data_IF_601124607278
#
_entry.id   IF_601124607278
#
_cell.length_a   1.000
_cell.length_b   1.000
_cell.length_c   1.000
_cell.angle_alpha   90.00
_cell.angle_beta   90.00
_cell.angle_gamma   90.00
#
_symmetry.space_group_name_H-M   'P 1'
#
loop_
_entity.id
_entity.type
_entity.pdbx_description
1 polymer ?
#
# COMPACT_ATOMS: atom_id res chain seq x y z
N UNK A 1 1.25 7.77 -22.91
CA UNK A 1 0.52 8.82 -21.93
C UNK A 1 -0.87 8.27 -21.05
N UNK A 2 -0.81 7.77 -20.93
CA UNK A 2 -2.78 7.36 -20.39
C UNK A 2 -2.15 7.21 -18.42
N UNK A 3 -0.95 7.29 -18.74
CA UNK A 3 -0.61 6.92 -17.16
C UNK A 3 -0.03 8.00 -16.23
N UNK A 4 0.00 9.51 -16.59
CA UNK A 4 0.93 10.68 -16.22
C UNK A 4 -0.34 11.09 -15.63
N UNK A 5 -1.48 11.43 -16.38
CA UNK A 5 -3.02 11.95 -15.54
C UNK A 5 -3.05 11.41 -14.54
N UNK A 6 -3.37 9.98 -14.20
CA UNK A 6 -3.54 9.12 -13.15
C UNK A 6 -2.72 9.31 -12.05
N UNK A 7 -1.32 8.61 -12.15
CA UNK A 7 0.13 9.15 -11.39
C UNK A 7 -0.06 10.51 -10.74
N UNK A 8 -0.61 11.47 -11.52
CA UNK A 8 -0.14 13.54 -11.13
C UNK A 8 -1.53 13.32 -9.89
N UNK A 9 -2.56 12.59 -10.35
CA UNK A 9 -3.86 12.80 -9.39
C UNK A 9 -3.49 11.76 -7.92
N UNK A 10 -3.04 10.82 -8.16
CA UNK A 10 -2.45 9.48 -7.13
C UNK A 10 -1.68 10.67 -6.18
N UNK A 11 -0.49 11.10 -7.03
CA UNK A 11 0.36 11.79 -5.92
C UNK A 11 -0.49 12.80 -5.23
N UNK A 12 -0.94 13.61 -5.81
CA UNK A 12 -1.09 14.60 -5.33
C UNK A 12 -2.36 14.95 -4.36
N UNK A 13 -3.56 13.60 -4.03
CA UNK A 13 -4.29 12.80 -3.05
C UNK A 13 -3.26 12.31 -2.14
N UNK A 14 -2.01 11.95 -2.71
CA UNK A 14 -1.58 11.32 -1.24
C UNK A 14 -0.30 12.66 -0.34
N UNK A 15 0.08 13.18 -1.52
CA UNK A 15 0.96 14.33 -0.57
C UNK A 15 0.16 15.33 0.46
N UNK A 16 -1.31 15.94 -0.46
CA UNK A 16 -2.08 16.12 0.38
C UNK A 16 -2.62 15.84 1.88
N UNK A 17 -3.36 14.76 2.04
CA UNK A 17 -3.20 13.95 2.86
C UNK A 17 -2.10 13.88 3.87
N UNK A 18 -0.98 13.43 3.63
CA UNK A 18 0.53 13.85 4.20
C UNK A 18 0.76 15.22 5.20
N UNK A 19 0.77 16.26 3.89
CA UNK A 19 0.36 17.71 4.47
C UNK A 19 -0.76 17.94 5.28
N UNK A 20 -2.32 17.00 5.09
CA UNK A 20 -3.09 17.70 6.06
C UNK A 20 -2.54 17.15 7.75
N UNK A 21 -2.18 15.97 7.62
CA UNK A 21 -1.64 15.30 8.90
C UNK A 21 -0.67 16.11 9.60
N UNK A 22 0.49 16.58 9.04
CA UNK A 22 1.54 17.83 9.87
C UNK A 22 0.57 19.00 10.19
N UNK A 23 -0.26 19.67 9.27
CA UNK A 23 -0.93 20.59 9.78
C UNK A 23 -2.26 20.61 10.90
N UNK A 24 -3.23 18.93 10.80
CA UNK A 24 -3.87 18.85 11.77
C UNK A 24 -3.63 18.81 13.03
N UNK A 25 -2.30 18.08 13.10
CA UNK A 25 -1.65 17.97 14.91
C UNK A 25 -0.82 19.66 15.05
N UNK A 26 -0.20 20.29 14.07
CA UNK A 26 -0.11 21.27 14.45
C UNK A 26 -0.93 22.38 14.98
N UNK A 27 -2.12 22.06 14.01
CA UNK A 27 -3.69 23.26 14.79
C UNK A 27 -4.00 22.76 16.40
N UNK A 28 -3.82 21.10 16.64
CA UNK A 28 -4.27 20.50 17.57
C UNK A 28 -3.82 20.84 18.30
N UNK A 29 -2.09 21.01 18.73
CA UNK A 29 -1.18 21.44 19.64
C UNK A 29 -1.50 23.17 19.65
N UNK A 30 -1.76 24.04 19.41
CA UNK A 30 -1.85 25.20 19.24
C UNK A 30 -0.42 25.99 18.39
N UNK A 31 0.23 25.24 17.48
CA UNK A 31 1.29 25.45 16.74
C UNK A 31 0.78 26.47 15.40
N UNK A 32 0.98 27.68 15.50
CA UNK A 32 0.55 28.09 14.26
C UNK A 32 1.26 27.98 12.68
N UNK A 33 0.38 28.10 11.78
CA UNK A 33 0.15 27.62 10.42
C UNK A 33 0.03 28.86 9.70
N UNK A 34 1.23 29.19 9.00
CA UNK A 34 1.16 30.72 7.94
C UNK A 34 0.44 30.06 6.57
N UNK A 35 1.29 29.22 5.78
CA UNK A 35 0.78 28.51 4.78
C UNK A 35 0.52 26.87 4.46
N UNK A 36 -0.34 26.63 3.45
CA UNK A 36 -0.73 25.22 3.34
C UNK A 36 -0.75 24.99 1.80
N UNK A 37 0.18 24.41 1.11
CA UNK A 37 0.54 24.40 -0.28
C UNK A 37 0.60 23.04 -0.69
N UNK A 38 -0.68 22.70 -1.84
CA UNK A 38 -0.58 21.95 -2.48
C UNK A 38 0.45 22.15 -3.93
N UNK A 39 1.19 21.75 -4.16
CA UNK A 39 2.33 21.92 -5.28
C UNK A 39 3.46 22.86 -4.72
N UNK A 40 4.31 23.17 -5.34
CA UNK A 40 5.33 24.16 -5.76
C UNK A 40 4.91 25.22 -6.40
N UNK A 41 6.17 26.34 -6.59
CA UNK A 41 5.97 27.28 -7.43
C UNK A 41 4.75 28.11 -7.40
N UNK A 42 4.59 28.82 -8.69
CA UNK A 42 3.70 30.15 -8.19
C UNK A 42 1.77 29.54 -8.37
N UNK A 43 1.59 30.68 -7.10
CA UNK A 43 0.80 30.21 -6.59
C UNK A 43 -0.50 30.48 -8.24
N UNK A 44 -1.26 29.33 -7.73
CA UNK A 44 -2.80 29.77 -8.93
C UNK A 44 -4.13 30.13 -8.20
N UNK A 45 -4.43 29.52 -7.32
CA UNK A 45 -5.60 29.44 -6.47
C UNK A 45 -5.18 29.61 -5.24
N UNK A 46 -5.82 30.61 -4.14
CA UNK A 46 -5.51 30.72 -2.54
C UNK A 46 -6.90 31.21 -1.85
N UNK A 47 -6.41 30.48 -0.92
CA UNK A 47 -7.80 31.87 0.10
C UNK A 47 -7.08 31.09 1.94
N UNK A 48 -7.81 32.52 2.19
CA UNK A 48 -7.20 32.56 3.95
C UNK A 48 -8.03 31.57 4.99
N UNK A 49 -7.84 30.74 5.82
CA UNK A 49 -9.12 30.03 6.51
C UNK A 49 -9.02 30.89 7.78
N UNK A 50 -10.09 31.22 8.84
CA UNK A 50 -10.92 31.77 9.72
C UNK A 50 -9.62 31.67 10.52
N UNK A 51 -8.42 30.73 10.90
CA UNK A 51 -7.43 30.47 11.48
C UNK A 51 -6.29 31.23 11.36
N UNK A 52 -6.15 32.00 10.26
CA UNK A 52 -5.52 32.93 9.23
C UNK A 52 -3.94 32.10 8.31
N UNK A 53 -4.13 30.49 8.25
CA UNK A 53 -3.66 30.06 7.75
C UNK A 53 -3.59 30.37 5.89
N UNK A 54 -2.91 30.41 4.89
CA UNK A 54 -3.14 30.50 3.64
C UNK A 54 -3.16 29.39 2.75
N UNK A 55 -4.46 28.62 2.22
CA UNK A 55 -3.98 27.60 1.83
C UNK A 55 -3.95 28.30 0.36
N UNK A 56 -3.09 27.38 -0.83
CA UNK A 56 -2.67 27.66 -1.82
C UNK A 56 -3.06 26.33 -2.72
N UNK A 57 -3.12 26.40 -4.30
CA UNK A 57 -2.49 25.32 -4.89
C UNK A 57 -1.47 26.14 -5.72
N UNK A 58 -0.70 25.36 -6.21
CA UNK A 58 0.44 25.84 -7.03
C UNK A 58 0.75 24.95 -8.48
N UNK A 59 1.21 26.04 -9.32
CA UNK A 59 1.16 25.19 -10.49
C UNK A 59 1.96 23.98 -10.65
N UNK A 60 2.89 23.41 -9.70
CA UNK A 60 3.54 22.02 -9.99
C UNK A 60 3.21 21.20 -9.30
N UNK A 61 2.19 19.93 -9.46
CA UNK A 61 1.59 19.06 -8.63
C UNK A 61 2.68 17.96 -8.01
N UNK A 62 3.55 18.16 -7.98
CA UNK A 62 4.57 17.06 -7.38
C UNK A 62 4.97 17.58 -6.10
N UNK A 63 4.02 18.04 -5.05
CA UNK A 63 4.62 17.88 -3.42
C UNK A 63 3.25 18.79 -2.89
N UNK A 64 4.06 19.27 -1.70
CA UNK A 64 3.19 20.39 -1.12
C UNK A 64 4.52 20.47 -0.17
N UNK A 65 3.71 21.65 0.73
CA UNK A 65 4.48 21.91 2.58
C UNK A 65 3.54 22.27 3.37
N UNK A 66 3.27 22.06 4.53
CA UNK A 66 2.97 23.38 5.73
C UNK A 66 4.10 23.99 6.40
N UNK A 67 3.72 25.32 6.32
CA UNK A 67 5.05 26.45 6.49
C UNK A 67 4.35 26.96 8.32
N UNK A 68 5.27 26.58 8.85
CA UNK A 68 4.58 27.16 10.62
C UNK A 68 5.46 28.23 11.17
N UNK A 69 4.44 28.52 11.73
CA UNK A 69 4.77 30.29 12.16
C UNK A 69 6.30 30.72 13.13
N UNK A 70 6.69 31.26 12.49
CA UNK A 70 8.52 31.28 13.09
C UNK A 70 9.24 30.19 12.21
N UNK A 71 8.94 29.56 11.16
CA UNK A 71 9.59 28.80 10.31
C UNK A 71 10.61 29.78 9.96
N UNK A 72 11.72 29.72 9.94
CA UNK A 72 13.37 29.54 9.45
C UNK A 72 13.86 28.83 9.37
N UNK A 73 15.04 28.62 8.44
CA UNK A 73 16.11 27.05 8.17
C UNK A 73 16.75 27.47 9.39
N UNK A 74 16.53 27.27 10.46
CA UNK A 74 17.28 27.88 11.45
C UNK A 74 18.15 26.80 12.17
N UNK A 75 19.61 26.61 11.49
CA UNK A 75 20.24 25.28 12.39
C UNK A 75 21.15 25.85 13.31
N UNK A 76 21.04 26.41 14.03
CA UNK A 76 21.88 27.29 15.35
C UNK A 76 21.00 27.59 16.31
N UNK A 77 21.75 27.50 17.56
CA UNK A 77 20.71 27.70 18.52
C UNK A 77 20.85 28.90 19.00
N UNK A 78 22.14 29.96 18.62
CA UNK A 78 21.87 31.80 18.46
C UNK A 78 20.68 32.23 17.88
N UNK A 79 20.41 31.45 16.62
CA UNK A 79 19.53 32.06 15.70
C UNK A 79 18.45 31.63 16.40
N UNK A 80 17.86 29.93 17.12
CA UNK A 80 17.03 29.77 17.77
C UNK A 80 16.64 31.15 18.45
N UNK A 81 17.03 31.67 19.71
CA UNK A 81 17.39 32.71 20.33
C UNK A 81 16.60 34.12 20.30
N UNK A 82 17.39 34.00 18.86
CA UNK A 82 16.99 35.83 18.23
C UNK A 82 15.73 35.84 17.53
N UNK A 83 15.32 34.49 17.49
CA UNK A 83 13.93 34.07 16.55
C UNK A 83 12.58 34.27 17.80
N UNK A 84 13.36 33.55 19.07
CA UNK A 84 12.55 33.59 20.27
C UNK A 84 12.09 35.13 21.09
N UNK A 85 13.05 35.98 20.83
CA UNK A 85 13.30 37.48 21.33
C UNK A 85 12.44 38.22 20.40
N UNK A 86 12.29 37.96 19.22
CA UNK A 86 11.85 38.63 18.45
C UNK A 86 10.06 38.64 18.60
N UNK A 87 9.15 37.56 18.83
CA UNK A 87 8.33 37.66 18.97
C UNK A 87 7.42 38.29 20.51
N UNK A 88 6.50 38.61 20.87
CA UNK A 88 5.23 38.40 22.10
C UNK A 88 5.39 37.24 22.79
N UNK A 89 5.08 37.38 23.90
CA UNK A 89 4.68 36.10 24.77
C UNK A 89 3.73 35.35 24.06
N UNK A 90 2.78 36.13 23.47
CA UNK A 90 1.40 35.46 22.95
C UNK A 90 1.62 34.40 21.81
N UNK A 91 3.00 35.44 20.70
CA UNK A 91 3.21 34.69 19.81
C UNK A 91 4.72 33.64 19.98
N UNK A 92 4.92 33.21 20.78
CA UNK A 92 5.94 32.49 21.58
C UNK A 92 5.47 31.40 21.32
N UNK A 93 4.24 31.17 22.32
CA UNK A 93 3.21 30.19 22.34
C UNK A 93 2.61 29.23 20.98
N UNK A 94 2.68 29.96 19.89
CA UNK A 94 2.63 29.25 18.54
C UNK A 94 3.57 28.62 18.02
N UNK A 95 4.89 29.18 18.05
CA UNK A 95 6.16 28.46 17.85
C UNK A 95 6.32 27.03 17.56
N UNK A 96 6.25 26.33 16.92
CA UNK A 96 6.58 24.94 16.82
C UNK A 96 7.68 24.64 17.99
N UNK A 97 9.19 25.40 17.33
CA UNK A 97 10.41 25.16 18.45
C UNK A 97 9.68 25.13 19.88
N UNK A 98 9.48 25.82 20.59
CA UNK A 98 8.72 25.93 21.75
C UNK A 98 8.00 25.17 22.50
N UNK A 99 7.20 24.35 21.40
CA UNK A 99 6.53 22.76 21.92
C UNK A 99 6.94 21.50 22.47
N UNK A 100 7.00 21.20 23.65
CA UNK A 100 7.07 19.89 24.34
C UNK A 100 7.80 18.77 22.88
N UNK A 101 8.89 18.20 23.43
CA UNK A 101 9.18 17.19 22.36
C UNK A 101 8.65 16.52 22.15
N UNK A 102 7.51 15.82 22.58
CA UNK A 102 6.28 14.65 22.23
C UNK A 102 5.28 15.38 21.02
N UNK A 103 4.98 16.33 21.13
CA UNK A 103 4.10 16.93 20.50
C UNK A 103 4.69 17.29 19.09
N UNK A 104 6.11 17.80 19.02
CA UNK A 104 6.98 18.36 18.23
C UNK A 104 7.20 16.86 17.36
N UNK A 105 7.70 15.78 17.83
CA UNK A 105 7.37 14.34 17.17
C UNK A 105 6.22 13.94 16.77
N UNK A 106 5.10 14.11 17.22
CA UNK A 106 3.54 13.65 16.98
C UNK A 106 3.39 14.39 15.76
N UNK A 107 3.88 15.86 15.67
CA UNK A 107 3.65 16.84 14.35
C UNK A 107 4.15 15.66 13.17
N UNK A 108 5.84 15.69 13.22
CA UNK A 108 6.55 15.74 12.44
C UNK A 108 6.07 13.98 11.58
N UNK A 109 5.69 12.89 12.81
CA UNK A 109 5.06 11.53 12.35
C UNK A 109 3.83 11.66 11.86
N UNK A 110 2.55 12.88 12.03
CA UNK A 110 1.39 12.84 11.78
C UNK A 110 1.07 12.70 9.68
N UNK A 111 2.30 13.09 9.09
CA UNK A 111 2.06 13.07 7.54
C UNK A 111 2.51 12.00 7.39
N UNK A 112 3.08 11.07 7.94
CA UNK A 112 3.16 9.42 7.08
C UNK A 112 2.78 9.03 8.09
N UNK A 113 2.09 8.66 9.24
CA UNK A 113 0.81 8.41 9.49
C UNK A 113 -0.22 8.62 8.99
N UNK A 114 -0.89 9.75 8.67
CA UNK A 114 -1.67 10.09 7.71
C UNK A 114 -1.69 9.45 6.29
N UNK A 115 -0.45 9.29 5.94
CA UNK A 115 -0.63 8.05 4.73
C UNK A 115 -0.68 6.78 4.72
N UNK A 116 -0.56 6.32 6.05
CA UNK A 116 -0.76 4.73 6.25
C UNK A 116 -2.21 4.47 6.98
N UNK A 117 -2.42 5.82 7.43
CA UNK A 117 -4.55 5.56 7.66
C UNK A 117 -4.61 5.27 6.32
N UNK A 118 -4.74 6.58 5.28
CA UNK A 118 -5.04 6.44 3.96
C UNK A 118 -5.21 5.35 3.40
N UNK A 119 -4.03 4.44 3.04
CA UNK A 119 -3.41 3.22 2.78
C UNK A 119 -4.02 2.14 3.11
N UNK A 120 -4.62 2.19 4.92
CA UNK A 120 -5.50 1.07 5.46
C UNK A 120 -7.04 1.48 4.60
N UNK A 121 -7.54 2.72 4.83
CA UNK A 121 -8.89 3.04 4.12
C UNK A 121 -8.94 3.09 2.90
N UNK A 122 -8.07 2.95 1.98
CA UNK A 122 -7.81 2.35 0.62
C UNK A 122 -7.94 0.80 0.43
N UNK A 123 -7.16 0.02 0.89
CA UNK A 123 -6.90 -1.35 0.84
C UNK A 123 -8.49 -1.85 1.22
N UNK A 124 -9.43 -1.35 2.75
CA UNK A 124 -10.45 -1.97 3.20
C UNK A 124 -11.63 -1.70 2.14
N UNK A 125 -12.10 -0.65 1.36
CA UNK A 125 -12.28 0.22 0.59
C UNK A 125 -12.48 -0.75 -0.66
N UNK A 126 -11.32 -1.23 -1.54
CA UNK A 126 -10.83 -1.65 -2.50
C UNK A 126 -11.58 -3.63 -1.65
N UNK A 127 -10.99 -4.10 -0.69
CA UNK A 127 -11.56 -5.55 -0.30
C UNK A 127 -13.02 -5.43 -0.07
N UNK A 128 -13.79 -4.66 0.36
CA UNK A 128 -15.20 -4.45 0.78
C UNK A 128 -15.74 -4.23 -0.29
N UNK A 129 -15.27 -3.57 -1.88
CA UNK A 129 -16.25 -3.24 -2.87
C UNK A 129 -16.16 -4.66 -3.96
N UNK A 130 -14.58 -4.51 -4.22
CA UNK A 130 -14.36 -5.58 -5.29
C UNK A 130 -14.07 -7.03 -4.79
N UNK A 131 -13.47 -7.27 -3.38
CA UNK A 131 -13.89 -8.29 -2.86
C UNK A 131 -12.19 -8.97 -3.51
N UNK A 132 -11.94 -10.17 -2.61
CA UNK A 132 -10.63 -10.99 -2.64
C UNK A 132 -10.72 -12.14 -3.45
N UNK A 133 -9.85 -12.21 -4.95
CA UNK A 133 -9.92 -13.19 -5.50
C UNK A 133 -9.74 -14.54 -5.31
N UNK A 134 -10.71 -15.56 -5.43
CA UNK A 134 -10.26 -16.88 -4.78
C UNK A 134 -10.69 -17.93 -5.20
N UNK A 135 -10.69 -17.62 -6.82
CA UNK A 135 -10.76 -18.38 -8.09
C UNK A 135 -9.72 -19.54 -7.64
N UNK A 136 -10.06 -20.99 -7.51
CA UNK A 136 -9.66 -21.82 -7.27
C UNK A 136 -7.62 -22.00 -8.37
N UNK A 137 -6.91 -22.74 -8.09
CA UNK A 137 -5.81 -22.35 -8.75
C UNK A 137 -6.23 -24.34 -9.35
N UNK A 138 -7.15 -24.97 -10.07
CA UNK A 138 -7.37 -25.99 -11.24
C UNK A 138 -6.50 -25.94 -12.05
N UNK A 139 -5.82 -26.89 -12.39
CA UNK A 139 -5.11 -26.76 -13.71
C UNK A 139 -6.05 -27.67 -15.11
N UNK A 140 -5.50 -26.93 -16.13
CA UNK A 140 -6.53 -26.73 -17.25
C UNK A 140 -5.80 -27.99 -18.31
N UNK A 141 -4.48 -27.61 -18.55
CA UNK A 141 -3.68 -28.45 -18.99
C UNK A 141 -1.94 -28.17 -18.58
N UNK A 142 -1.57 -29.84 -18.57
CA UNK A 142 -0.09 -29.77 -18.30
C UNK A 142 0.48 -29.63 -19.86
N UNK A 143 1.70 -28.96 -19.87
CA UNK A 143 2.42 -29.35 -20.97
C UNK A 143 3.41 -30.69 -21.30
N UNK A 144 3.40 -31.45 -22.58
CA UNK A 144 4.07 -32.19 -22.07
C UNK A 144 5.61 -31.62 -22.82
N UNK A 145 6.34 -33.05 -21.61
CA UNK A 145 7.96 -33.14 -21.19
C UNK A 145 8.45 -32.17 -20.19
N UNK A 146 7.22 -31.57 -19.61
CA UNK A 146 7.36 -30.29 -18.63
C UNK A 146 7.24 -30.78 -17.20
N UNK A 147 8.02 -30.25 -16.17
CA UNK A 147 8.46 -30.26 -14.52
C UNK A 147 7.30 -30.89 -14.14
N UNK A 148 5.96 -30.61 -14.42
CA UNK A 148 5.15 -30.60 -14.03
C UNK A 148 4.02 -31.77 -14.19
N UNK A 149 4.56 -32.10 -15.55
CA UNK A 149 4.38 -33.40 -16.53
C UNK A 149 5.45 -34.63 -15.84
N UNK A 150 6.21 -34.66 -15.45
CA UNK A 150 6.93 -35.40 -15.04
C UNK A 150 6.85 -35.70 -13.53
N UNK A 151 6.34 -35.00 -12.57
CA UNK A 151 6.41 -34.80 -11.24
C UNK A 151 4.93 -35.74 -11.15
N UNK A 152 4.23 -35.77 -12.30
CA UNK A 152 2.92 -36.30 -12.29
C UNK A 152 1.81 -35.45 -12.11
N UNK A 153 1.37 -34.48 -12.23
CA UNK A 153 0.51 -33.49 -12.60
C UNK A 153 -0.52 -33.97 -13.74
N UNK A 154 -1.76 -33.49 -13.13
CA UNK A 154 -2.74 -33.98 -14.28
C UNK A 154 -3.81 -32.62 -14.41
N UNK A 155 -4.37 -32.92 -15.66
CA UNK A 155 -5.83 -31.91 -15.71
C UNK A 155 -6.63 -32.52 -14.53
N UNK A 156 -6.99 -31.24 -13.79
CA UNK A 156 -8.19 -31.00 -12.85
C UNK A 156 -7.85 -31.16 -11.90
N UNK A 157 -6.61 -31.40 -11.94
CA UNK A 157 -5.94 -30.90 -10.41
C UNK A 157 -6.28 -29.70 -9.85
N UNK A 158 -6.69 -29.46 -8.57
CA UNK A 158 -6.84 -28.74 -7.64
C UNK A 158 -5.33 -28.76 -7.10
N UNK A 159 -4.44 -27.40 -7.11
CA UNK A 159 -3.29 -27.20 -6.07
C UNK A 159 -4.14 -26.84 -4.85
N UNK A 160 -4.00 -26.78 -3.60
CA UNK A 160 -4.34 -26.68 -2.51
C UNK A 160 -2.79 -26.31 -1.90
N UNK A 161 -1.93 -26.86 -1.72
CA UNK A 161 -0.43 -26.47 -0.70
C UNK A 161 0.94 -25.86 -2.03
N UNK A 162 1.51 -25.25 -1.84
CA UNK A 162 2.72 -24.86 -2.60
C UNK A 162 4.04 -24.99 -1.33
N UNK A 163 4.56 -25.43 -0.96
CA UNK A 163 5.99 -25.31 -0.29
C UNK A 163 5.49 -24.80 1.53
N UNK A 164 4.40 -25.83 2.00
CA UNK A 164 3.53 -25.92 3.31
C UNK A 164 2.94 -24.30 3.39
N UNK A 165 2.40 -23.71 2.00
CA UNK A 165 1.71 -22.20 1.69
C UNK A 165 0.18 -22.60 1.66
N UNK A 166 -0.54 -22.24 1.94
CA UNK A 166 -1.81 -22.61 1.42
C UNK A 166 -2.11 -21.76 0.47
N UNK A 167 -2.58 -22.31 -0.43
CA UNK A 167 -3.38 -21.96 -2.45
C UNK A 167 -4.60 -21.33 -1.93
N UNK A 168 -4.93 -20.14 -2.12
CA UNK A 168 -6.47 -19.65 -2.10
C UNK A 168 -6.83 -18.90 -3.30
N UNK A 169 -5.94 -18.44 -4.08
CA UNK A 169 -6.41 -18.29 -5.40
C UNK A 169 -5.02 -18.47 -6.86
N UNK A 170 -5.57 -18.23 -7.42
CA UNK A 170 -4.86 -19.55 -9.04
C UNK A 170 -3.33 -17.65 -9.29
N UNK A 171 -3.57 -16.35 -8.56
CA UNK A 171 -2.63 -15.62 -8.57
C UNK A 171 -1.62 -15.63 -7.83
N UNK A 172 -1.65 -16.91 -6.92
CA UNK A 172 -0.67 -17.07 -5.65
C UNK A 172 0.08 -18.33 -6.34
N UNK A 173 -0.22 -18.85 -6.93
CA UNK A 173 0.22 -20.10 -7.87
C UNK A 173 1.91 -19.63 -8.08
N UNK A 174 1.92 -18.73 -9.05
CA UNK A 174 2.57 -18.14 -9.69
C UNK A 174 3.58 -16.87 -9.07
N UNK A 175 3.05 -16.75 -7.76
CA UNK A 175 4.27 -16.04 -6.56
C UNK A 175 4.43 -17.05 -6.01
N UNK A 176 4.18 -18.13 -4.99
CA UNK A 176 4.80 -18.71 -4.62
C UNK A 176 5.87 -19.55 -5.07
N UNK A 177 5.59 -20.17 -6.62
CA UNK A 177 7.02 -20.54 -7.30
C UNK A 177 7.66 -19.74 -7.53
N UNK A 178 7.98 -18.25 -7.83
CA UNK A 178 9.06 -17.22 -7.97
C UNK A 178 9.73 -17.00 -6.46
N UNK A 179 9.10 -17.36 -5.86
CA UNK A 179 9.37 -16.90 -4.04
C UNK A 179 10.42 -17.91 -3.84
N UNK A 180 9.81 -19.56 -3.98
CA UNK A 180 10.93 -20.54 -3.19
C UNK A 180 12.08 -20.44 -4.10
N UNK A 181 12.61 -20.71 -2.97
CA UNK A 181 14.53 -20.86 -3.41
C UNK A 181 15.02 -22.11 -3.23
N UNK A 182 14.25 -22.95 -2.80
CA UNK A 182 14.63 -24.72 -3.36
C UNK A 182 14.75 -24.80 -4.06
N UNK A 183 15.65 -25.95 -4.81
CA UNK A 183 15.67 -26.21 -6.02
C UNK A 183 14.18 -27.24 -6.91
N UNK A 184 13.73 -27.70 -5.55
CA UNK A 184 12.44 -28.72 -5.90
C UNK A 184 11.57 -28.21 -5.19
N UNK A 185 10.12 -27.68 -5.42
CA UNK A 185 8.43 -26.98 -4.72
C UNK A 185 8.05 -28.20 -4.14
N UNK A 186 7.16 -28.46 -3.17
CA UNK A 186 6.51 -29.27 -2.93
C UNK A 186 5.01 -29.20 -3.36
N UNK A 187 4.09 -29.50 -3.87
CA UNK A 187 2.89 -29.72 -4.90
C UNK A 187 2.02 -30.49 -3.84
N UNK A 188 0.79 -29.84 -3.31
CA UNK A 188 -0.29 -30.74 -2.91
C UNK A 188 -1.86 -30.59 -3.46
N UNK A 189 -1.77 -31.75 -4.12
CA UNK A 189 -3.07 -31.67 -5.27
C UNK A 189 -4.08 -31.97 -4.69
N UNK A 190 -5.63 -31.56 -5.12
CA UNK A 190 -6.35 -32.38 -4.46
C UNK A 190 -6.91 -33.06 -6.23
N UNK A 191 -6.66 -34.22 -6.05
CA UNK A 191 -7.66 -35.21 -7.30
C UNK A 191 -8.34 -36.10 -6.49
N UNK A 192 -9.31 -36.27 -7.47
CA UNK A 192 -10.62 -37.19 -7.30
C UNK A 192 -11.07 -37.44 -5.52
N UNK A 193 -10.95 -36.25 -4.72
CA UNK A 193 -11.17 -36.04 -2.96
C UNK A 193 -9.61 -36.63 -2.35
N UNK A 194 -8.81 -37.17 -3.29
CA UNK A 194 -7.61 -37.26 -2.62
C UNK A 194 -6.59 -36.52 -2.75
N UNK A 195 -6.03 -36.01 -1.49
CA UNK A 195 -4.87 -35.75 -1.58
C UNK A 195 -3.27 -36.28 -1.89
N UNK A 196 -2.58 -35.21 -2.59
CA UNK A 196 -1.33 -36.22 -3.25
C UNK A 196 -0.04 -34.85 -3.18
N UNK A 197 0.53 -35.62 -2.77
CA UNK A 197 1.93 -34.81 -2.69
C UNK A 197 3.39 -35.14 -4.22
N UNK A 198 3.79 -33.97 -4.89
CA UNK A 198 4.18 -33.84 -5.95
C UNK A 198 5.70 -33.18 -5.67
N UNK A 199 6.54 -33.58 -5.97
CA UNK A 199 7.70 -32.75 -6.07
C UNK A 199 8.00 -32.40 -7.86
N UNK A 200 8.22 -31.09 -7.62
CA UNK A 200 8.32 -30.50 -8.83
C UNK A 200 10.09 -29.78 -9.07
N UNK A 201 10.91 -29.82 -10.11
CA UNK A 201 11.58 -29.30 -10.27
C UNK A 201 11.39 -28.16 -11.05
N UNK A 202 11.41 -26.84 -10.65
CA UNK A 202 11.05 -25.99 -12.16
C UNK A 202 12.16 -25.99 -12.41
N UNK A 203 11.83 -25.61 -14.55
CA UNK A 203 12.79 -24.73 -15.07
C UNK A 203 13.14 -23.68 -15.28
N UNK A 204 14.57 -22.93 -15.27
CA UNK A 204 15.01 -21.86 -15.43
C UNK A 204 14.69 -21.53 -16.92
N UNK A 205 13.61 -20.72 -17.36
CA UNK A 205 12.99 -20.07 -18.38
C UNK A 205 13.96 -18.29 -18.49
N UNK A 206 14.12 -17.68 -19.66
CA UNK A 206 14.79 -16.56 -19.56
C UNK A 206 13.31 -16.00 -20.15
N UNK A 207 12.95 -15.02 -19.29
CA UNK A 207 11.59 -13.99 -19.62
C UNK A 207 11.77 -12.60 -19.72
N UNK A 208 10.80 -11.92 -19.47
CA UNK A 208 10.98 -10.24 -19.19
C UNK A 208 10.02 -9.25 -18.63
N UNK A 209 10.62 -8.65 -17.56
CA UNK A 209 9.63 -7.98 -16.52
C UNK A 209 9.02 -7.17 -17.10
N UNK A 210 8.11 -6.31 -16.25
CA UNK A 210 7.05 -5.23 -16.89
C UNK A 210 7.98 -4.05 -17.45
N UNK A 211 9.15 -4.15 -17.23
CA UNK A 211 9.92 -2.82 -17.64
C UNK A 211 10.68 -3.84 -19.25
N UNK A 212 10.53 -5.17 -19.37
CA UNK A 212 11.29 -5.32 -20.60
C UNK A 212 12.97 -5.76 -20.36
N UNK A 213 13.19 -5.37 -19.14
CA UNK A 213 14.28 -6.38 -18.40
C UNK A 213 14.61 -8.07 -18.93
N UNK A 214 15.73 -8.55 -19.46
CA UNK A 214 15.65 -10.11 -18.81
C UNK A 214 16.04 -10.15 -17.58
N UNK A 215 15.36 -11.70 -17.69
CA UNK A 215 15.04 -11.89 -15.88
C UNK A 215 14.91 -13.60 -16.24
N UNK A 216 15.43 -14.20 -15.17
CA UNK A 216 14.76 -15.86 -14.88
C UNK A 216 13.69 -15.79 -14.35
N UNK A 217 12.63 -16.59 -14.46
CA UNK A 217 11.51 -16.76 -14.15
C UNK A 217 11.44 -18.61 -13.90
N UNK A 218 11.04 -18.84 -12.87
CA UNK A 218 10.90 -20.51 -12.88
C UNK A 218 9.68 -20.94 -13.01
N UNK A 219 9.77 -21.91 -14.09
CA UNK A 219 8.19 -22.35 -14.80
C UNK A 219 8.19 -24.01 -14.56
N UNK A 220 6.95 -24.49 -14.36
CA UNK A 220 6.55 -25.92 -14.03
C UNK A 220 5.87 -26.69 -15.13
N UNK A 221 5.35 -25.55 -16.31
CA UNK A 221 4.73 -26.08 -17.75
C UNK A 221 3.09 -26.26 -17.53
N UNK A 222 2.30 -25.78 -16.46
CA UNK A 222 0.71 -25.72 -16.22
C UNK A 222 0.11 -24.40 -16.89
N UNK A 223 -1.10 -24.77 -17.17
CA UNK A 223 -1.83 -23.58 -17.59
C UNK A 223 -2.92 -24.19 -16.65
N UNK A 224 -3.32 -22.79 -15.84
CA UNK A 224 -4.37 -22.93 -14.99
C UNK A 224 -5.71 -22.35 -15.63
N UNK A 225 -7.33 -23.08 -15.00
CA UNK A 225 -8.25 -22.41 -15.62
C UNK A 225 -8.62 -21.36 -15.07
N UNK A 226 -9.04 -20.09 -15.50
CA UNK A 226 -9.66 -19.03 -15.85
C UNK A 226 -11.38 -19.18 -15.59
N UNK A 227 -11.86 -20.25 -15.53
CA UNK A 227 -13.59 -20.27 -16.29
C UNK A 227 -13.89 -20.49 -15.19
N UNK A 228 -13.64 -20.38 -14.10
CA UNK A 228 -14.54 -20.26 -12.45
C UNK A 228 -13.81 -18.93 -11.75
N UNK A 229 -14.40 -17.15 -12.37
CA UNK A 229 -14.25 -16.03 -11.54
C UNK A 229 -15.21 -16.42 -9.97
N UNK A 230 -14.66 -17.30 -9.05
CA UNK A 230 -15.47 -17.25 -7.62
C UNK A 230 -15.08 -15.77 -7.32
N UNK A 231 -15.34 -14.24 -7.82
CA UNK A 231 -15.05 -13.36 -6.62
C UNK A 231 -15.77 -13.86 -5.30
N UNK A 232 -15.50 -14.45 -4.53
CA UNK A 232 -15.88 -13.49 -3.33
C UNK A 232 -15.73 -12.78 -2.53
N UNK A 233 -17.04 -11.67 -2.66
CA UNK A 233 -17.11 -10.48 -1.59
C UNK A 233 -16.23 -10.53 -0.51
N UNK A 234 -15.67 -9.95 0.00
CA UNK A 234 -15.17 -10.08 1.38
C UNK A 234 -16.43 -10.52 2.04
N UNK A 235 -16.74 -10.87 2.99
CA UNK A 235 -17.46 -11.33 4.44
C UNK A 235 -17.87 -9.64 5.23
N UNK A 236 -18.48 -8.84 4.86
CA UNK A 236 -18.47 -7.62 5.20
C UNK A 236 -19.99 -7.67 6.29
N UNK A 237 -20.66 -8.61 6.12
CA UNK A 237 -21.61 -8.90 6.51
C UNK A 237 -21.80 -10.23 6.95
N UNK A 238 -21.01 -10.60 7.22
CA UNK A 238 -21.04 -12.19 8.11
C UNK A 238 -20.35 -12.39 9.37
N UNK A 239 -19.21 -11.20 9.86
CA UNK A 239 -18.72 -10.95 11.01
C UNK A 239 -19.33 -9.83 11.82
N UNK A 240 -20.19 -9.48 11.08
CA UNK A 240 -21.65 -8.20 12.11
C UNK A 240 -22.18 -9.11 13.14
N UNK A 241 -22.61 -10.68 12.35
CA UNK A 241 -23.41 -11.41 12.98
C UNK A 241 -22.71 -12.38 14.18
N UNK A 242 -22.53 -11.94 15.29
CA UNK A 242 -22.34 -12.83 16.20
C UNK A 242 -23.12 -14.15 15.98
N UNK A 243 -22.53 -15.33 16.23
CA UNK A 243 -23.10 -17.02 16.33
C UNK A 243 -23.79 -16.98 17.41
N UNK A 244 -25.08 -16.72 17.37
CA UNK A 244 -26.32 -16.65 17.80
C UNK A 244 -26.87 -18.04 18.13
N UNK A 245 -25.73 -18.98 17.75
CA UNK A 245 -26.28 -20.41 17.94
C UNK A 245 -25.55 -20.94 19.46
N UNK A 246 -26.26 -21.38 20.60
CA UNK A 246 -25.87 -22.00 21.58
C UNK A 246 -24.99 -23.23 21.18
N UNK A 247 -23.82 -23.59 21.87
CA UNK A 247 -23.30 -24.92 21.62
C UNK A 247 -24.39 -25.63 23.00
N UNK A 248 -25.08 -26.57 22.23
CA UNK A 248 -25.55 -27.68 23.21
C UNK A 248 -24.79 -28.98 23.52
#
# INVERSE_FOLDING_TARGET
MNYLIPFIILITVVVFIHEYGHYYFAKRYGVGVTDFSIGFGREIFGWNDKSGTRWKVCWIPLGGYVKFFGDRNVFSQTEQQEIINKYSEDDRQKLFILKPLYQRSLIVAAGPLANYVLAILIFTMIYMFVGKDLTPALINEVQKDSPAFVAGMKKNDKIIYIDNKKVESILEVSTFINISTTETIEFVVLRNDQTISLLVEPDLVDGKDTLGNSVKKRMIGIKLSLLNNEYKKPVSYTHLTLPTTPYV
#
